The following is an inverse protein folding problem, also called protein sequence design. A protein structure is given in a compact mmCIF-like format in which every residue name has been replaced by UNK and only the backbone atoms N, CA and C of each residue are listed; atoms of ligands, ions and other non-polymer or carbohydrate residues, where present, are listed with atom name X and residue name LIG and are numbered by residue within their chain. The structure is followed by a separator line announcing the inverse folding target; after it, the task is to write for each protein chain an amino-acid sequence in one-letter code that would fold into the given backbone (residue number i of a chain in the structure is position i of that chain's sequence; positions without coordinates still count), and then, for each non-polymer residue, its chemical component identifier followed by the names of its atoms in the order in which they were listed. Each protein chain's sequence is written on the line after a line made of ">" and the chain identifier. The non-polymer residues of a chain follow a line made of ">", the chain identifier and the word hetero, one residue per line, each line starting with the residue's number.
data_IF_640979288784
#
_entry.id   IF_640979288784
#
_cell.length_a   1.000
_cell.length_b   1.000
_cell.length_c   1.000
_cell.angle_alpha   90.00
_cell.angle_beta   90.00
_cell.angle_gamma   90.00
#
_symmetry.space_group_name_H-M   'P 1'
#
loop_
_entity.id
_entity.type
_entity.pdbx_description
1 polymer ?
#
# COMPACT_ATOMS: atom_id res chain seq x y z
N UNK A 1 24.46 28.37 -1.52
CA UNK A 1 25.56 27.68 -1.59
C UNK A 1 26.30 28.49 -2.52
N UNK A 2 26.64 29.24 -3.07
CA UNK A 2 27.34 30.53 -3.64
C UNK A 2 28.25 31.59 -2.51
N UNK A 3 27.21 31.97 -1.82
CA UNK A 3 27.22 32.72 -0.48
C UNK A 3 28.13 32.53 0.68
N UNK A 4 27.68 30.78 0.89
CA UNK A 4 28.18 29.91 1.62
C UNK A 4 29.72 29.08 1.49
N UNK A 5 29.66 28.89 0.12
CA UNK A 5 31.15 28.59 0.16
C UNK A 5 32.28 30.03 -0.36
N UNK A 6 31.58 30.73 -0.52
CA UNK A 6 32.59 31.93 -0.07
C UNK A 6 32.96 32.92 1.89
N UNK A 7 32.19 31.71 2.52
CA UNK A 7 32.03 32.11 3.69
C UNK A 7 32.76 31.29 4.52
N UNK A 8 32.84 29.99 4.06
CA UNK A 8 33.68 28.61 3.63
C UNK A 8 35.19 29.06 4.01
N UNK A 9 35.35 29.06 2.80
CA UNK A 9 36.91 30.00 2.16
C UNK A 9 37.42 31.20 2.75
N UNK A 10 36.77 31.93 3.84
CA UNK A 10 36.98 32.81 4.90
C UNK A 10 36.97 32.25 5.93
N UNK A 11 37.06 31.36 6.65
CA UNK A 11 37.16 31.00 7.63
C UNK A 11 38.61 31.19 8.26
N UNK A 12 38.30 32.72 9.24
CA UNK A 12 39.62 33.20 9.43
C UNK A 12 40.21 32.06 11.13
N UNK A 13 41.56 32.48 10.86
CA UNK A 13 42.25 31.34 11.89
C UNK A 13 41.94 31.65 13.33
N UNK A 14 40.97 32.53 13.72
CA UNK A 14 40.30 33.02 15.06
C UNK A 14 38.95 32.57 15.04
N UNK A 15 38.15 32.35 14.41
CA UNK A 15 36.78 31.28 14.36
C UNK A 15 36.57 29.79 14.76
N UNK A 16 36.40 29.77 15.76
CA UNK A 16 35.94 28.30 15.64
C UNK A 16 35.49 27.49 15.26
N UNK A 17 35.81 26.22 14.13
CA UNK A 17 35.51 25.72 13.40
C UNK A 17 33.82 25.07 13.74
N UNK A 18 33.80 24.62 15.10
CA UNK A 18 32.24 24.56 15.36
C UNK A 18 31.74 25.61 15.19
N UNK A 19 31.43 27.25 15.33
CA UNK A 19 30.51 27.90 14.93
C UNK A 19 30.46 27.94 13.22
N UNK A 20 31.39 27.84 12.85
CA UNK A 20 30.88 28.27 11.06
C UNK A 20 30.36 26.95 10.77
N UNK A 21 30.47 25.84 11.60
CA UNK A 21 30.29 24.80 10.98
C UNK A 21 28.37 24.58 11.29
N UNK A 22 28.10 25.30 12.46
CA UNK A 22 26.57 25.18 12.73
C UNK A 22 26.09 26.65 11.68
N UNK A 23 26.64 27.26 12.05
CA UNK A 23 26.06 28.42 10.47
C UNK A 23 26.01 27.78 9.32
N UNK A 24 26.98 26.82 8.62
CA UNK A 24 26.50 26.53 7.60
C UNK A 24 25.63 25.47 7.39
N UNK A 25 25.68 24.65 8.95
CA UNK A 25 24.21 23.53 9.16
C UNK A 25 23.28 24.26 8.77
N UNK A 26 22.97 25.14 9.48
CA UNK A 26 21.49 26.18 9.69
C UNK A 26 21.47 26.87 7.96
N UNK A 27 22.11 27.42 7.21
CA UNK A 27 21.95 27.86 6.01
C UNK A 27 21.65 26.40 5.02
N UNK A 28 22.49 25.21 4.70
CA UNK A 28 21.73 24.40 4.22
C UNK A 28 20.66 23.73 4.72
N UNK A 29 20.24 23.60 6.16
CA UNK A 29 19.20 22.97 6.28
C UNK A 29 17.91 23.85 5.54
N UNK A 30 18.20 25.25 5.96
CA UNK A 30 16.82 25.96 5.24
C UNK A 30 16.76 25.80 3.80
N UNK A 31 17.83 25.85 2.92
CA UNK A 31 17.97 25.67 1.37
C UNK A 31 17.76 24.52 0.64
N UNK A 32 18.21 23.11 1.48
CA UNK A 32 17.95 22.52 0.77
C UNK A 32 17.39 21.34 1.70
N UNK A 33 16.55 21.63 3.06
CA UNK A 33 16.18 20.64 3.81
C UNK A 33 14.86 21.37 3.83
N UNK A 34 14.64 22.76 3.69
CA UNK A 34 13.34 23.33 4.22
C UNK A 34 13.47 23.76 5.83
N UNK A 35 14.20 23.99 6.07
CA UNK A 35 14.43 23.61 7.98
C UNK A 35 14.24 22.51 8.56
N UNK A 36 13.70 21.36 7.95
CA UNK A 36 13.30 20.12 9.12
C UNK A 36 14.57 19.30 9.77
N UNK A 37 15.62 19.87 9.50
CA UNK A 37 16.52 19.16 10.68
C UNK A 37 16.70 20.07 11.75
N UNK A 38 16.59 21.34 11.52
CA UNK A 38 16.51 22.43 12.66
C UNK A 38 16.13 22.07 14.10
N UNK A 39 16.61 21.70 15.13
CA UNK A 39 16.70 21.24 16.48
C UNK A 39 16.69 19.93 16.93
N UNK A 40 16.57 18.66 15.31
CA UNK A 40 16.48 17.60 15.55
C UNK A 40 17.99 17.60 15.99
N UNK A 41 19.22 17.75 15.37
CA UNK A 41 20.34 17.30 15.42
C UNK A 41 21.50 18.36 16.48
N UNK A 42 22.00 17.20 17.31
CA UNK A 42 23.30 17.86 17.78
C UNK A 42 24.21 17.55 17.09
N UNK A 43 24.95 18.98 16.52
CA UNK A 43 26.19 19.05 15.79
C UNK A 43 27.65 19.15 16.56
N UNK A 44 28.44 18.26 16.10
CA UNK A 44 29.85 18.47 16.45
C UNK A 44 30.99 18.12 16.14
N UNK A 45 32.56 18.23 16.29
CA UNK A 45 33.43 18.02 15.88
C UNK A 45 34.50 17.52 16.73
N UNK A 46 34.77 16.46 16.02
CA UNK A 46 36.06 15.47 16.68
C UNK A 46 36.81 14.77 15.97
N UNK A 47 37.53 13.52 17.29
CA UNK A 47 38.27 12.75 16.24
C UNK A 47 37.79 11.95 16.00
N UNK A 48 37.97 10.97 14.72
CA UNK A 48 37.43 9.49 14.42
C UNK A 48 38.19 8.92 13.31
N UNK A 49 39.80 9.49 13.72
CA UNK A 49 41.01 8.57 12.50
C UNK A 49 41.00 9.39 11.38
N UNK A 50 41.25 8.59 10.35
CA UNK A 50 41.70 8.72 9.16
C UNK A 50 40.67 8.06 8.24
N UNK A 51 39.72 7.18 8.53
CA UNK A 51 38.77 6.78 7.74
C UNK A 51 37.59 6.81 7.31
N UNK A 52 37.33 8.03 8.01
CA UNK A 52 35.72 8.49 7.94
C UNK A 52 35.41 10.00 8.12
N UNK A 53 34.83 10.34 6.89
CA UNK A 53 34.42 12.05 6.22
C UNK A 53 33.78 12.43 8.02
N UNK A 54 33.17 11.47 8.61
CA UNK A 54 32.46 11.76 10.19
C UNK A 54 31.16 10.63 10.13
N UNK A 55 30.61 10.74 11.21
CA UNK A 55 29.50 9.84 11.81
C UNK A 55 28.04 10.48 12.17
N UNK A 56 27.12 10.12 11.50
CA UNK A 56 25.90 10.51 11.52
C UNK A 56 24.92 9.16 13.23
N UNK A 57 24.99 9.35 13.93
CA UNK A 57 23.95 8.79 15.13
C UNK A 57 22.52 8.73 15.02
N UNK A 58 21.90 7.74 15.37
CA UNK A 58 20.46 7.48 16.02
C UNK A 58 20.27 8.38 16.88
N UNK A 59 19.43 8.78 17.72
CA UNK A 59 18.61 9.51 18.56
C UNK A 59 18.77 9.19 20.26
N UNK A 60 19.79 9.48 20.55
CA UNK A 60 20.33 9.40 22.02
C UNK A 60 21.45 8.00 21.71
N UNK A 61 22.18 7.81 20.65
CA UNK A 61 22.80 6.74 20.48
C UNK A 61 24.37 7.35 20.10
N UNK A 62 24.89 8.68 19.98
CA UNK A 62 25.77 9.47 20.01
C UNK A 62 26.64 9.51 20.97
N UNK A 63 28.58 9.51 21.01
CA UNK A 63 29.18 9.37 22.12
C UNK A 63 28.71 10.20 22.95
N UNK A 64 27.91 11.44 22.86
CA UNK A 64 27.48 12.02 23.92
C UNK A 64 26.02 11.62 24.72
N UNK A 65 25.99 10.75 25.76
CA UNK A 65 25.17 9.94 26.24
C UNK A 65 24.18 10.81 26.97
N UNK A 66 24.25 12.14 27.11
CA UNK A 66 23.41 13.28 27.71
C UNK A 66 22.74 13.68 26.58
N UNK A 67 22.99 13.28 25.16
CA UNK A 67 22.33 13.88 24.24
C UNK A 67 21.30 13.15 23.52
N UNK A 68 19.94 13.59 23.50
CA UNK A 68 19.25 12.60 23.31
C UNK A 68 18.74 12.75 21.78
N UNK A 69 19.23 14.08 20.81
CA UNK A 69 19.17 14.11 19.60
C UNK A 69 19.97 13.39 18.64
N UNK A 70 19.83 13.91 17.36
CA UNK A 70 20.92 12.99 16.11
C UNK A 70 21.55 13.78 16.29
N UNK A 71 22.76 13.11 16.58
CA UNK A 71 23.86 13.02 16.18
C UNK A 71 25.17 13.07 15.37
N UNK A 72 25.38 14.31 14.96
CA UNK A 72 25.90 14.49 13.60
C UNK A 72 27.77 15.18 14.35
N UNK A 73 28.60 13.72 13.65
CA UNK A 73 29.79 14.17 14.26
C UNK A 73 30.53 14.67 12.79
N UNK A 74 31.68 15.68 12.49
CA UNK A 74 32.43 15.84 11.65
C UNK A 74 33.90 15.18 12.13
N UNK A 75 34.57 14.96 11.12
CA UNK A 75 35.88 14.15 11.88
C UNK A 75 36.62 15.28 11.61
N UNK A 76 37.28 15.53 12.58
CA UNK A 76 38.42 17.00 12.57
C UNK A 76 39.58 16.68 11.67
N UNK A 77 39.94 15.49 11.91
CA UNK A 77 41.45 14.48 11.54
C UNK A 77 41.49 14.88 10.21
N UNK A 78 40.58 14.52 9.44
CA UNK A 78 40.51 14.61 7.97
C UNK A 78 40.09 15.59 7.34
N UNK A 79 39.54 16.59 8.09
CA UNK A 79 39.05 18.12 7.74
C UNK A 79 40.18 19.03 8.07
N UNK A 80 40.94 18.84 9.10
CA UNK A 80 42.00 19.53 8.96
C UNK A 80 42.63 19.96 7.35
N UNK A 81 42.68 19.51 6.54
CA UNK A 81 43.50 19.60 5.08
C UNK A 81 42.30 19.57 4.39
N UNK A 82 41.03 19.74 4.46
CA UNK A 82 40.32 19.71 3.17
C UNK A 82 39.77 21.13 2.86
N UNK A 83 39.52 20.86 1.40
CA UNK A 83 39.16 22.34 1.12
C UNK A 83 37.52 22.59 1.72
N UNK A 84 37.40 23.83 1.36
CA UNK A 84 35.94 24.76 1.51
C UNK A 84 34.86 23.80 0.85
N UNK A 85 35.28 23.07 -0.21
CA UNK A 85 34.28 22.14 -1.43
C UNK A 85 33.94 21.02 -0.60
N UNK A 86 35.43 20.23 -0.23
CA UNK A 86 35.41 19.30 0.58
C UNK A 86 34.40 19.07 1.56
N UNK A 87 34.58 20.24 2.38
CA UNK A 87 34.20 20.18 3.78
C UNK A 87 32.79 19.99 3.77
N UNK A 88 32.18 21.07 2.92
CA UNK A 88 30.79 21.45 2.13
C UNK A 88 30.32 19.94 1.78
N UNK A 89 30.76 19.44 1.46
CA UNK A 89 30.19 18.04 0.68
C UNK A 89 30.06 16.87 2.09
N UNK A 90 30.96 16.56 2.92
CA UNK A 90 31.03 15.97 3.50
C UNK A 90 29.30 16.52 4.54
N UNK A 91 29.64 17.42 5.06
CA UNK A 91 28.62 18.00 5.60
C UNK A 91 27.15 17.82 5.06
N UNK A 92 26.70 17.99 3.68
CA UNK A 92 25.81 17.84 3.38
C UNK A 92 25.76 16.25 3.48
N UNK A 93 26.38 15.86 2.64
CA UNK A 93 26.68 14.04 2.94
C UNK A 93 25.84 13.22 4.00
N UNK A 94 26.67 14.08 5.46
CA UNK A 94 26.08 13.34 6.57
C UNK A 94 24.63 14.55 6.75
N UNK A 95 24.27 15.45 6.44
CA UNK A 95 22.88 15.91 6.19
C UNK A 95 21.83 15.08 5.66
N UNK A 96 22.00 14.76 4.94
CA UNK A 96 21.22 13.61 3.92
C UNK A 96 20.92 12.19 5.02
N UNK A 97 22.02 11.53 5.67
CA UNK A 97 21.56 10.46 7.01
C UNK A 97 20.89 11.53 7.44
N UNK A 98 20.72 12.53 8.18
CA UNK A 98 19.99 12.95 9.03
C UNK A 98 18.59 13.19 8.69
N UNK A 99 18.47 13.46 7.45
CA UNK A 99 17.14 14.12 7.09
C UNK A 99 16.38 12.49 6.75
N UNK A 100 16.93 11.37 6.54
CA UNK A 100 16.01 10.31 6.32
C UNK A 100 16.22 10.05 8.29
N UNK A 101 16.67 10.03 9.31
CA UNK A 101 16.54 9.82 10.52
C UNK A 101 15.07 10.97 11.09
N UNK A 102 15.18 11.83 10.74
CA UNK A 102 14.25 12.91 11.06
C UNK A 102 13.00 12.85 10.11
N UNK A 103 12.70 12.04 8.98
CA UNK A 103 11.68 12.21 7.64
C UNK A 103 11.03 10.86 8.51
N UNK A 104 11.90 9.56 8.59
CA UNK A 104 11.90 8.92 8.75
C UNK A 104 11.43 8.00 10.13
N UNK A 105 12.28 8.69 11.14
CA UNK A 105 12.42 8.40 12.99
C UNK A 105 13.62 7.23 12.87
N UNK A 106 14.13 6.97 14.07
CA UNK A 106 15.09 6.14 14.58
C UNK A 106 14.84 4.88 13.68
N UNK A 107 15.89 4.36 13.64
CA UNK A 107 16.75 2.92 12.88
C UNK A 107 16.31 1.80 13.67
N UNK A 108 14.56 1.00 13.74
CA UNK A 108 14.66 -0.07 14.57
C UNK A 108 15.27 -1.40 14.10
N UNK A 109 15.21 -2.25 15.30
CA UNK A 109 15.97 -3.88 15.12
C UNK A 109 15.62 -4.12 13.79
N UNK A 110 14.03 -4.09 13.32
CA UNK A 110 13.61 -4.96 12.52
C UNK A 110 13.69 -4.07 11.47
N UNK A 111 14.10 -2.94 11.02
CA UNK A 111 13.90 -2.15 10.05
C UNK A 111 15.52 -2.05 9.55
N UNK A 112 16.27 -2.78 9.93
CA UNK A 112 17.91 -2.42 9.57
C UNK A 112 17.59 -2.65 7.92
N UNK A 113 16.68 -3.98 7.12
CA UNK A 113 16.88 -3.68 5.72
C UNK A 113 16.22 -2.75 5.12
N UNK A 114 15.38 -1.49 5.70
CA UNK A 114 15.61 -0.19 5.16
C UNK A 114 16.91 0.97 4.88
N UNK A 115 17.52 0.11 5.85
CA UNK A 115 19.02 0.83 5.93
C UNK A 115 18.87 2.69 5.83
N UNK A 116 18.68 3.45 6.50
CA UNK A 116 18.26 4.75 6.69
C UNK A 116 19.42 5.50 7.39
N UNK A 117 20.74 4.77 7.56
CA UNK A 117 22.32 5.16 7.51
C UNK A 117 22.67 4.52 6.53
N UNK A 118 22.37 3.88 5.81
CA UNK A 118 23.07 3.00 4.77
C UNK A 118 23.11 3.94 3.64
N UNK A 119 24.03 3.92 2.47
CA UNK A 119 24.08 4.05 0.97
C UNK A 119 23.10 4.00 0.14
N UNK A 120 22.18 3.27 -0.04
CA UNK A 120 21.56 2.51 -0.48
C UNK A 120 20.78 3.77 -1.99
N UNK A 121 19.97 3.18 -2.64
CA UNK A 121 19.42 4.13 -3.80
C UNK A 121 18.04 5.10 -3.44
N UNK A 122 17.33 5.48 -2.07
CA UNK A 122 17.10 6.43 -1.50
C UNK A 122 17.88 7.38 -1.13
N UNK A 123 19.42 7.36 -0.66
CA UNK A 123 20.54 8.36 -0.11
C UNK A 123 21.12 8.47 -1.78
N UNK A 124 21.22 7.67 -2.87
CA UNK A 124 21.65 8.13 -3.63
C UNK A 124 20.53 9.01 -5.07
N UNK A 125 19.54 8.74 -4.91
CA UNK A 125 18.32 9.72 -5.38
C UNK A 125 18.73 11.80 -4.79
N UNK A 126 18.31 11.43 -2.98
CA UNK A 126 18.47 12.65 -2.58
C UNK A 126 20.23 13.54 -2.80
N UNK A 127 21.38 12.64 -3.42
CA UNK A 127 22.15 13.12 -3.71
C UNK A 127 22.69 13.32 -5.09
N UNK A 128 22.11 13.07 -5.40
CA UNK A 128 21.63 12.82 -7.50
C UNK A 128 21.17 14.57 -7.60
N UNK A 129 19.92 14.52 -6.49
CA UNK A 129 19.28 16.07 -6.98
C UNK A 129 20.17 17.05 -6.76
N UNK A 130 20.57 16.78 -5.03
CA UNK A 130 21.41 18.03 -4.69
C UNK A 130 22.29 17.96 -5.42
N UNK A 131 23.57 17.32 -6.24
CA UNK A 131 24.08 17.73 -6.91
C UNK A 131 24.25 17.86 -8.06
N UNK A 132 23.02 17.90 -8.59
CA UNK A 132 22.43 18.15 -10.17
C UNK A 132 21.62 19.78 -9.71
N UNK A 133 21.03 20.25 -8.80
CA UNK A 133 21.21 21.55 -8.11
C UNK A 133 22.18 22.41 -8.25
N UNK A 134 23.12 21.90 -7.56
CA UNK A 134 24.69 22.83 -7.69
C UNK A 134 25.04 22.63 -8.93
N UNK A 135 25.11 21.89 -9.67
CA UNK A 135 25.72 21.72 -11.57
C UNK A 135 25.04 22.81 -11.90
N UNK A 136 23.97 23.13 -12.11
CA UNK A 136 22.94 23.97 -13.22
C UNK A 136 23.28 25.29 -12.91
N UNK A 137 24.25 26.04 -11.98
CA UNK A 137 24.33 27.15 -11.91
C UNK A 137 25.46 28.06 -12.67
N UNK A 138 26.22 26.91 -13.27
CA UNK A 138 27.56 27.54 -13.62
C UNK A 138 28.89 27.45 -12.90
N UNK A 139 28.66 26.96 -11.71
CA UNK A 139 30.04 27.05 -10.34
C UNK A 139 30.38 25.43 -10.48
N UNK A 140 31.76 25.55 -10.30
CA UNK A 140 32.39 24.15 -9.51
C UNK A 140 31.63 22.97 -9.46
N UNK A 141 31.04 21.68 -9.43
CA UNK A 141 30.50 21.26 -8.86
C UNK A 141 30.68 20.31 -7.73
N UNK A 142 30.26 20.79 -6.54
CA UNK A 142 30.08 19.98 -5.12
C UNK A 142 30.74 19.09 -5.44
N UNK A 143 32.20 18.62 -4.84
CA UNK A 143 32.59 16.84 -4.47
C UNK A 143 31.59 16.14 -4.05
N UNK A 144 30.29 15.94 -3.89
CA UNK A 144 29.54 15.07 -3.73
C UNK A 144 28.99 13.78 -4.08
N UNK A 145 29.46 12.92 -3.10
CA UNK A 145 29.31 11.45 -3.46
C UNK A 145 29.15 10.40 -2.49
N UNK A 146 29.04 9.17 -2.63
CA UNK A 146 28.98 8.35 -1.62
C UNK A 146 29.80 7.93 -0.79
N UNK A 147 31.04 8.09 -1.32
CA UNK A 147 32.02 8.39 -0.12
C UNK A 147 33.00 9.52 -0.33
N UNK A 148 34.41 9.99 0.06
CA UNK A 148 34.99 10.89 -0.02
C UNK A 148 36.45 11.04 -0.58
N UNK A 149 37.03 11.95 -1.03
CA UNK A 149 38.13 12.05 -1.21
C UNK A 149 38.68 13.33 -0.37
N UNK A 150 39.33 12.57 1.05
CA UNK A 150 39.84 13.77 2.17
C UNK A 150 41.32 14.17 2.17
N UNK A 151 41.53 12.15 1.33
CA UNK A 151 43.21 12.57 1.91
C UNK A 151 44.40 12.22 0.84
N UNK A 152 45.07 13.27 0.92
CA UNK A 152 46.54 13.26 -0.10
C UNK A 152 46.87 12.14 -0.63
N UNK A 153 47.56 11.87 -2.15
CA UNK A 153 48.22 10.19 -2.09
C UNK A 153 49.11 9.83 -0.99
N UNK A 154 49.72 11.17 -0.69
CA UNK A 154 51.14 10.72 -0.14
C UNK A 154 50.97 9.78 1.52
N UNK A 155 49.90 10.11 2.30
CA UNK A 155 48.84 9.22 3.16
C UNK A 155 48.52 7.80 3.02
N UNK A 156 48.68 7.46 2.00
CA UNK A 156 47.81 5.86 1.65
C UNK A 156 49.36 5.07 1.74
N UNK A 157 49.01 4.40 2.59
CA UNK A 157 49.86 3.32 2.78
C UNK A 157 49.45 2.25 2.62
N UNK A 158 49.23 1.97 1.91
CA UNK A 158 48.72 0.54 1.50
C UNK A 158 48.80 -0.80 2.24
N UNK A 159 50.12 -0.71 3.01
CA UNK A 159 50.31 -1.77 4.42
C UNK A 159 49.72 -1.65 5.63
N UNK A 160 49.05 0.10 5.76
CA UNK A 160 48.24 0.10 7.13
C UNK A 160 46.73 -0.11 6.54
N UNK A 161 46.54 -0.66 5.58
CA UNK A 161 44.86 -1.48 5.16
C UNK A 161 44.91 -2.17 6.51
N UNK A 162 44.67 -1.82 7.77
CA UNK A 162 43.67 -3.07 8.85
C UNK A 162 43.02 -3.85 8.03
N UNK A 163 43.10 -4.88 7.79
CA UNK A 163 42.00 -5.55 6.96
C UNK A 163 40.67 -4.97 7.40
N UNK A 164 39.60 -4.21 6.42
CA UNK A 164 38.54 -3.74 7.30
C UNK A 164 37.85 -4.65 7.80
N UNK A 165 38.09 -4.42 9.35
CA UNK A 165 37.21 -5.44 10.23
C UNK A 165 35.85 -5.16 9.91
N UNK A 166 35.29 -6.43 10.45
CA UNK A 166 33.79 -6.25 10.39
C UNK A 166 33.68 -5.43 11.50
N UNK A 167 33.77 -3.39 11.06
CA UNK A 167 33.08 -3.10 12.46
C UNK A 167 31.61 -3.35 11.49
N UNK A 168 30.87 -4.33 12.61
CA UNK A 168 29.70 -4.53 12.91
C UNK A 168 28.98 -3.48 12.52
N UNK A 169 28.42 -3.03 11.29
CA UNK A 169 27.78 -1.74 10.79
C UNK A 169 26.76 -1.57 12.64
N UNK A 170 27.64 -0.74 12.80
CA UNK A 170 26.56 -0.53 14.16
C UNK A 170 25.11 -0.10 13.68
N UNK A 171 23.85 -0.57 13.75
CA UNK A 171 22.81 -0.04 13.57
C UNK A 171 22.50 1.16 13.63
N UNK A 172 23.13 1.98 14.63
CA UNK A 172 22.57 3.17 15.02
C UNK A 172 23.62 4.43 14.75
N UNK A 173 24.61 3.76 13.74
CA UNK A 173 25.52 4.78 13.14
C UNK A 173 26.13 4.45 12.06
N UNK A 174 26.23 5.50 11.15
CA UNK A 174 26.58 5.55 9.67
C UNK A 174 27.91 6.33 9.91
N UNK A 175 29.13 5.11 9.68
CA UNK A 175 30.47 5.96 9.41
C UNK A 175 30.42 5.85 7.57
N UNK A 176 31.27 7.25 7.62
CA UNK A 176 30.80 7.30 5.86
C UNK A 176 32.10 7.57 5.38
N UNK A 177 32.59 6.00 4.92
CA UNK A 177 33.91 5.93 4.30
C UNK A 177 34.17 6.39 3.04
N UNK A 178 35.88 6.85 2.84
CA UNK A 178 36.10 7.14 1.43
C UNK A 178 35.87 6.01 0.36
N UNK A 179 36.00 4.77 0.22
CA UNK A 179 35.68 3.88 -0.61
C UNK A 179 34.45 3.39 -0.52
N UNK A 180 33.45 3.97 -1.03
CA UNK A 180 31.79 3.27 -1.04
C UNK A 180 31.80 3.51 -2.50
N UNK A 181 31.25 1.87 -2.72
CA UNK A 181 30.44 1.38 -4.34
C UNK A 181 29.63 2.44 -4.82
N UNK A 182 29.68 3.32 -5.86
CA UNK A 182 28.59 4.02 -6.35
C UNK A 182 27.49 3.37 -7.08
N UNK A 183 26.38 3.78 -6.42
CA UNK A 183 25.26 2.85 -7.47
C UNK A 183 25.09 3.94 -8.78
N UNK A 184 25.32 3.38 -10.08
CA UNK A 184 24.76 4.21 -11.02
C UNK A 184 23.31 4.97 -11.11
N UNK A 185 23.65 5.59 -12.22
CA UNK A 185 22.16 6.69 -12.33
C UNK A 185 21.34 5.90 -12.72
N UNK A 186 21.69 5.14 -13.84
CA UNK A 186 20.78 4.55 -14.78
C UNK A 186 20.07 3.45 -13.83
N UNK A 187 20.45 3.14 -12.67
CA UNK A 187 20.32 1.90 -11.79
C UNK A 187 19.25 2.34 -10.84
N UNK A 188 19.63 3.76 -10.19
CA UNK A 188 18.31 5.09 -9.53
C UNK A 188 17.40 4.88 -10.64
N UNK A 189 17.56 5.59 -11.66
CA UNK A 189 16.29 5.91 -12.21
C UNK A 189 15.53 4.77 -12.34
N UNK A 190 16.03 3.94 -13.28
CA UNK A 190 15.31 2.10 -13.32
C UNK A 190 14.24 1.94 -11.89
N UNK A 191 15.09 1.73 -10.60
CA UNK A 191 14.86 2.06 -9.54
C UNK A 191 13.33 2.36 -9.35
N UNK A 192 13.26 4.17 -9.42
CA UNK A 192 12.33 4.63 -9.06
C UNK A 192 11.13 4.58 -10.15
N UNK A 193 12.01 4.68 -11.61
CA UNK A 193 10.71 4.53 -12.88
C UNK A 193 9.61 3.05 -12.58
N UNK A 194 10.23 2.39 -12.00
CA UNK A 194 9.73 0.82 -11.49
C UNK A 194 8.83 0.59 -10.08
N UNK A 195 9.91 1.52 -8.70
CA UNK A 195 9.34 1.23 -7.77
C UNK A 195 8.42 1.87 -7.15
N UNK A 196 7.82 3.70 -7.91
CA UNK A 196 7.86 4.90 -7.18
C UNK A 196 7.22 5.59 -8.09
N UNK A 197 6.35 6.01 -8.09
CA UNK A 197 5.63 6.95 -8.62
C UNK A 197 6.06 8.29 -7.55
N UNK A 198 6.87 9.96 -8.08
CA UNK A 198 7.20 10.44 -7.45
C UNK A 198 5.75 11.24 -6.46
N UNK A 199 5.89 11.20 -5.46
CA UNK A 199 5.25 11.39 -4.20
C UNK A 199 4.02 12.91 -4.85
N UNK A 200 4.30 13.74 -5.32
CA UNK A 200 3.66 14.98 -5.85
C UNK A 200 2.63 14.36 -7.05
N UNK A 201 2.82 13.49 -7.76
CA UNK A 201 2.12 12.60 -8.35
C UNK A 201 0.89 11.58 -7.88
N UNK A 202 0.99 11.23 -6.72
CA UNK A 202 -0.15 10.90 -5.59
C UNK A 202 -0.99 11.15 -5.09
N UNK A 203 -2.31 10.63 -5.02
CA UNK A 203 -3.19 11.24 -4.61
C UNK A 203 -3.15 12.57 -3.37
N UNK A 204 -3.94 12.87 -2.68
CA UNK A 204 -3.29 13.83 -1.28
C UNK A 204 -3.50 12.89 -0.60
N UNK A 205 -4.26 11.59 -0.24
CA UNK A 205 -4.62 10.53 0.63
C UNK A 205 -3.10 9.65 0.79
N UNK A 206 -2.29 9.53 -0.29
CA UNK A 206 -1.57 8.89 -0.15
C UNK A 206 0.35 9.41 -0.05
N UNK A 207 -0.50 10.96 0.37
CA UNK A 207 0.58 11.98 0.59
C UNK A 207 0.96 12.54 2.22
N UNK A 208 -0.57 11.61 2.63
CA UNK A 208 -0.26 11.63 4.50
C UNK A 208 0.80 11.05 4.91
N UNK A 209 1.01 11.72 6.69
CA UNK A 209 1.75 11.34 7.26
C UNK A 209 1.25 9.97 8.27
N UNK A 210 0.06 9.62 7.70
CA UNK A 210 -0.62 8.60 8.28
C UNK A 210 -1.30 7.92 6.95
N UNK A 211 -1.36 6.83 7.22
CA UNK A 211 -2.27 5.43 6.02
C UNK A 211 -3.18 4.68 6.92
N UNK A 212 -4.68 4.16 6.10
CA UNK A 212 -4.89 3.01 6.32
C UNK A 212 -4.75 1.90 6.62
N UNK A 213 -4.87 0.71 7.07
CA UNK A 213 -4.78 -0.52 7.22
C UNK A 213 -6.34 -1.22 7.75
N UNK A 214 -5.66 -2.64 7.37
CA UNK A 214 -7.18 -3.34 7.75
C UNK A 214 -6.88 -4.30 8.53
N UNK A 215 -7.69 -4.16 9.62
CA UNK A 215 -7.12 -5.22 10.77
C UNK A 215 -8.48 -6.08 10.87
N UNK A 216 -8.68 -8.01 11.04
CA UNK A 216 -9.26 -8.35 11.41
C UNK A 216 -10.40 -8.52 12.46
N UNK A 217 -9.93 -7.74 12.96
CA UNK A 217 -10.08 -7.43 14.76
C UNK A 217 -10.92 -6.11 14.53
N UNK A 218 -12.63 -6.92 14.91
CA UNK A 218 -13.40 -5.30 14.89
C UNK A 218 -13.28 -5.33 16.44
N UNK A 219 -12.86 -3.47 16.00
CA UNK A 219 -12.67 -2.96 17.20
C UNK A 219 -13.77 -1.31 17.11
N UNK A 220 -14.89 -1.32 18.47
CA UNK A 220 -15.78 -0.43 18.86
C UNK A 220 -15.69 1.02 17.72
N UNK A 221 -14.35 1.18 17.75
CA UNK A 221 -13.99 2.62 16.60
C UNK A 221 -13.91 2.29 15.54
N UNK A 222 -13.27 0.97 15.17
CA UNK A 222 -14.10 0.93 13.32
C UNK A 222 -14.75 -0.49 12.68
N UNK A 223 -15.99 -0.42 12.82
CA UNK A 223 -16.54 -1.49 12.40
C UNK A 223 -16.33 -2.30 11.30
N UNK A 224 -15.87 -1.01 10.32
CA UNK A 224 -15.17 -1.61 8.98
C UNK A 224 -13.83 -2.21 9.21
N UNK A 225 -13.00 -2.34 10.07
CA UNK A 225 -12.46 -2.85 10.66
C UNK A 225 -10.73 -2.47 9.97
N UNK A 226 -11.14 -0.74 9.71
CA UNK A 226 -10.19 0.01 8.87
C UNK A 226 -9.42 0.86 9.82
N UNK A 227 -8.29 0.89 10.21
CA UNK A 227 -7.76 1.97 11.28
C UNK A 227 -6.72 2.86 10.86
N UNK A 228 -6.33 4.21 11.39
CA UNK A 228 -5.19 4.58 10.85
C UNK A 228 -4.21 5.01 12.02
N UNK A 229 -3.00 4.77 10.82
CA UNK A 229 -1.73 4.31 11.37
C UNK A 229 -0.73 5.66 11.33
N UNK A 230 0.17 5.52 11.88
CA UNK A 230 1.17 6.63 11.66
C UNK A 230 2.46 5.50 10.57
N UNK A 231 2.70 6.19 9.42
CA UNK A 231 3.26 5.40 8.25
C UNK A 231 4.89 4.61 9.11
N UNK A 232 4.87 5.12 9.45
CA UNK A 232 6.47 4.81 10.52
C UNK A 232 6.42 3.27 11.29
N UNK A 233 4.97 3.60 11.51
CA UNK A 233 4.15 2.22 12.29
C UNK A 233 3.52 1.04 11.45
N UNK A 234 3.28 1.30 10.19
CA UNK A 234 2.81 0.34 9.62
C UNK A 234 3.74 -0.37 8.68
N UNK A 235 3.45 -1.59 7.94
CA UNK A 235 4.12 -2.14 6.89
C UNK A 235 5.07 -1.23 6.05
N UNK A 236 6.04 -2.35 6.10
CA UNK A 236 7.14 -0.87 5.59
C UNK A 236 6.95 -0.65 4.19
N UNK A 237 7.02 0.40 3.28
CA UNK A 237 6.74 0.94 1.74
C UNK A 237 7.23 -0.40 0.72
N UNK A 238 8.06 -0.89 0.90
CA UNK A 238 8.92 -1.93 0.40
C UNK A 238 8.16 -3.34 0.03
N UNK A 239 7.62 -3.54 1.64
CA UNK A 239 7.14 -5.02 1.84
C UNK A 239 5.53 -4.82 1.67
N UNK A 240 5.00 -3.61 0.94
CA UNK A 240 3.42 -3.55 0.52
C UNK A 240 3.06 -2.69 -0.30
N UNK A 241 1.77 -3.16 -0.52
CA UNK A 241 1.36 -2.10 -2.15
C UNK A 241 -0.04 -1.29 -0.98
N UNK A 242 -0.56 -0.27 -1.52
CA UNK A 242 -1.50 0.69 -1.21
C UNK A 242 -2.45 0.41 -2.15
N UNK A 243 -3.51 0.21 -2.15
CA UNK A 243 -5.15 0.50 -2.75
C UNK A 243 -5.82 1.68 -2.64
N UNK A 244 -6.24 3.20 -3.52
CA UNK A 244 -6.13 4.29 -3.61
C UNK A 244 -8.10 4.34 -3.43
N UNK A 245 -8.63 4.15 -2.81
CA UNK A 245 -10.01 3.53 -2.87
C UNK A 245 -10.61 5.20 -2.76
N UNK A 246 -11.73 5.24 -3.90
CA UNK A 246 -12.39 6.59 -4.64
C UNK A 246 -11.41 7.92 -4.34
N UNK A 247 -10.13 7.73 -4.58
CA UNK A 247 -9.17 8.93 -4.24
C UNK A 247 -9.09 9.98 -2.70
N UNK A 248 -9.68 9.11 -2.25
CA UNK A 248 -9.90 9.85 -0.41
C UNK A 248 -9.38 8.92 0.57
N UNK A 249 -9.05 7.88 0.09
CA UNK A 249 -8.59 6.73 1.33
C UNK A 249 -7.49 5.71 0.58
N UNK A 250 -6.43 5.97 1.26
CA UNK A 250 -5.27 4.99 0.89
C UNK A 250 -4.99 3.65 2.25
N UNK A 251 -5.12 2.73 1.59
CA UNK A 251 -5.37 1.47 2.27
C UNK A 251 -4.28 0.63 2.52
N UNK A 252 -3.23 0.04 3.09
CA UNK A 252 -1.92 -0.48 3.21
C UNK A 252 -2.09 -1.63 3.49
N UNK A 253 -1.52 -3.19 2.43
CA UNK A 253 -1.77 -4.21 2.62
C UNK A 253 -0.32 -4.64 2.32
N UNK A 254 0.00 -5.64 3.61
CA UNK A 254 1.41 -6.79 2.62
C UNK A 254 0.95 -7.28 1.23
N UNK A 255 2.62 -7.03 1.11
CA UNK A 255 3.00 -7.63 -0.52
C UNK A 255 2.61 -9.38 -0.11
N UNK A 256 3.11 -9.59 0.74
CA UNK A 256 2.55 -11.57 1.02
C UNK A 256 1.12 -11.57 0.75
N UNK A 257 0.24 -10.35 1.30
CA UNK A 257 -1.39 -10.96 1.26
C UNK A 257 -1.40 -11.03 -0.35
N UNK A 258 -1.35 -10.20 -1.15
CA UNK A 258 -1.58 -9.51 -2.30
C UNK A 258 -0.92 -10.80 -3.50
N UNK A 259 0.44 -11.24 -3.35
CA UNK A 259 0.95 -11.84 -3.44
C UNK A 259 0.68 -13.70 -3.85
N UNK A 260 -0.42 -13.81 -2.84
CA UNK A 260 -1.23 -15.37 -3.14
C UNK A 260 -1.92 -15.04 -4.41
N UNK A 261 -3.06 -13.63 -4.72
CA UNK A 261 -3.60 -13.28 -5.67
C UNK A 261 -2.77 -12.87 -7.24
N UNK A 262 -2.79 -13.82 -8.11
CA UNK A 262 -1.58 -13.29 -9.48
C UNK A 262 -2.17 -12.16 -9.94
N UNK A 263 -3.73 -12.24 -10.74
CA UNK A 263 -4.68 -11.16 -10.81
C UNK A 263 -4.59 -10.10 -10.21
N UNK A 264 -4.78 -9.77 -9.11
CA UNK A 264 -4.82 -8.86 -8.00
C UNK A 264 -3.69 -8.55 -8.33
N UNK A 265 -1.93 -9.34 -8.35
CA UNK A 265 -0.94 -8.56 -8.15
C UNK A 265 -0.40 -8.18 -9.62
N UNK A 266 -0.89 -8.73 -10.79
CA UNK A 266 -0.86 -8.01 -11.74
C UNK A 266 -1.05 -6.40 -12.24
N UNK A 267 -2.36 -6.54 -11.65
CA UNK A 267 -3.38 -5.03 -11.57
C UNK A 267 -2.59 -4.13 -10.82
N UNK A 268 -1.62 -3.92 -10.09
CA UNK A 268 -0.66 -3.01 -9.91
C UNK A 268 0.24 -2.72 -10.76
N UNK A 269 0.21 -1.72 -11.28
CA UNK A 269 1.54 -0.75 -12.02
C UNK A 269 3.05 -0.56 -11.44
N UNK A 270 2.63 -0.38 -10.06
CA UNK A 270 3.61 -0.39 -9.43
C UNK A 270 2.97 0.00 -7.97
N UNK A 271 3.43 0.40 -7.06
CA UNK A 271 3.00 0.00 -5.62
C UNK A 271 1.26 0.76 -5.35
N UNK A 272 0.99 1.66 -6.05
CA UNK A 272 -0.62 2.19 -6.03
C UNK A 272 -1.15 1.73 -6.78
N UNK A 273 -2.59 1.42 -6.43
CA UNK A 273 -3.64 1.00 -7.64
C UNK A 273 -4.74 1.77 -7.19
N UNK A 274 -5.57 2.48 -8.19
CA UNK A 274 -6.45 3.21 -7.92
C UNK A 274 -8.08 2.52 -7.97
N UNK A 275 -8.74 2.48 -7.28
CA UNK A 275 -9.83 1.40 -7.42
C UNK A 275 -11.02 2.65 -8.13
N UNK A 276 -12.21 2.20 -9.21
CA UNK A 276 -12.87 3.06 -9.54
C UNK A 276 -14.18 3.85 -8.48
N UNK A 277 -15.03 5.39 -8.71
CA UNK A 277 -15.87 5.08 -7.83
C UNK A 277 -16.91 4.84 -7.98
N UNK A 278 -17.10 3.94 -8.73
CA UNK A 278 -18.30 2.87 -9.12
C UNK A 278 -18.20 1.70 -7.81
N UNK A 279 -17.22 1.73 -7.32
CA UNK A 279 -16.82 0.01 -6.73
C UNK A 279 -17.64 0.61 -5.10
N UNK A 280 -18.74 -0.04 -4.77
CA UNK A 280 -19.28 0.14 -2.93
C UNK A 280 -18.26 0.16 -2.24
N UNK A 281 -18.22 0.59 -1.50
CA UNK A 281 -17.40 0.63 -0.07
C UNK A 281 -17.82 -0.91 0.97
N UNK A 282 -18.74 -1.09 0.68
CA UNK A 282 -18.80 -2.58 0.98
C UNK A 282 -18.15 -4.12 0.31
N UNK A 283 -18.24 -3.82 -0.96
CA UNK A 283 -17.52 -4.40 -1.76
C UNK A 283 -15.69 -4.86 -1.35
N UNK A 284 -15.59 -3.22 -1.26
CA UNK A 284 -14.00 -3.26 -0.94
C UNK A 284 -13.34 -3.65 0.46
N UNK A 285 -14.49 -3.83 1.14
CA UNK A 285 -14.42 -4.30 2.94
C UNK A 285 -13.99 -5.52 2.41
N UNK A 286 -15.01 -6.24 1.53
CA UNK A 286 -15.17 -7.41 1.39
C UNK A 286 -13.77 -8.35 0.56
N UNK A 287 -13.26 -7.60 0.04
CA UNK A 287 -12.05 -7.77 -1.15
C UNK A 287 -10.69 -7.50 0.18
N UNK A 288 -10.59 -6.65 0.91
CA UNK A 288 -9.61 -6.42 2.51
C UNK A 288 -10.22 -7.86 3.23
N UNK A 289 -11.17 -8.37 3.32
CA UNK A 289 -11.13 -9.57 4.19
C UNK A 289 -10.49 -10.81 3.51
N UNK A 290 -10.69 -10.61 2.28
CA UNK A 290 -10.90 -11.96 1.24
C UNK A 290 -8.89 -11.92 1.21
N UNK A 291 -8.44 -10.98 0.85
CA UNK A 291 -7.34 -10.29 0.89
C UNK A 291 -6.10 -11.31 2.47
N UNK A 292 -6.81 -10.69 3.59
CA UNK A 292 -6.90 -11.27 5.14
C UNK A 292 -7.11 -12.91 5.15
N UNK A 293 -8.03 -13.00 4.53
CA UNK A 293 -8.30 -14.40 5.52
C UNK A 293 -8.68 -15.79 3.97
N UNK A 294 -8.97 -15.37 3.04
CA UNK A 294 -9.27 -15.93 2.24
C UNK A 294 -10.88 -16.38 1.71
N UNK A 295 -11.37 -15.54 2.46
CA UNK A 295 -13.09 -15.71 2.24
C UNK A 295 -13.37 -13.74 2.35
N UNK A 296 -14.75 -13.88 2.79
CA UNK A 296 -15.25 -12.35 3.47
C UNK A 296 -16.73 -12.83 3.83
N UNK A 297 -17.06 -12.20 4.75
CA UNK A 297 -18.17 -12.04 5.24
C UNK A 297 -19.01 -11.32 4.42
N UNK A 298 -20.82 -11.80 4.50
CA UNK A 298 -21.51 -12.75 5.97
C UNK A 298 -20.83 -14.09 5.38
N UNK A 299 -20.47 -15.45 5.71
CA UNK A 299 -20.27 -16.72 5.83
C UNK A 299 -21.55 -17.46 5.18
N UNK A 300 -21.20 -18.05 4.18
CA UNK A 300 -22.15 -18.47 2.93
C UNK A 300 -22.51 -19.99 3.81
N UNK A 301 -21.49 -20.40 4.60
CA UNK A 301 -22.16 -21.50 4.96
C UNK A 301 -23.28 -21.81 5.34
N UNK A 302 -24.58 -21.29 6.07
CA UNK A 302 -25.45 -21.27 6.56
C UNK A 302 -26.99 -21.76 5.64
N UNK A 303 -26.10 -20.81 4.20
CA UNK A 303 -27.63 -21.29 3.20
C UNK A 303 -26.85 -21.66 2.10
N UNK A 304 -25.55 -22.57 2.11
CA UNK A 304 -24.87 -23.52 1.31
C UNK A 304 -25.71 -24.67 0.86
N UNK A 305 -25.12 -25.67 0.12
CA UNK A 305 -25.53 -27.20 -0.13
C UNK A 305 -24.89 -27.45 -0.60
N UNK A 306 -24.50 -29.06 -0.14
CA UNK A 306 -23.69 -29.77 -1.27
C UNK A 306 -24.47 -30.88 -1.72
N UNK A 307 -24.41 -31.62 -3.45
CA UNK A 307 -23.60 -30.80 -4.24
C UNK A 307 -24.23 -29.41 -4.72
N UNK A 308 -23.24 -28.12 -5.20
CA UNK A 308 -23.82 -26.97 -6.03
C UNK A 308 -25.29 -27.49 -6.65
N UNK A 309 -26.26 -26.74 -6.12
CA UNK A 309 -27.91 -26.56 -6.89
C UNK A 309 -27.98 -25.44 -7.97
N UNK A 310 -26.93 -24.77 -7.79
CA UNK A 310 -26.97 -23.82 -8.64
C UNK A 310 -27.55 -22.22 -8.00
N UNK A 311 -28.07 -21.44 -8.43
CA UNK A 311 -28.88 -19.75 -8.08
C UNK A 311 -30.02 -20.42 -6.74
N UNK A 312 -30.19 -19.67 -5.68
CA UNK A 312 -30.96 -20.15 -4.56
C UNK A 312 -32.66 -19.67 -5.17
N UNK A 313 -33.09 -20.31 -4.36
CA UNK A 313 -34.90 -20.13 -4.63
C UNK A 313 -35.39 -18.84 -3.82
N UNK A 314 -35.76 -18.14 -3.49
CA UNK A 314 -36.20 -17.12 -2.89
C UNK A 314 -37.63 -17.65 -1.84
N UNK A 315 -36.94 -17.29 -0.97
CA UNK A 315 -37.97 -17.88 0.02
C UNK A 315 -38.28 -16.72 1.12
N UNK A 316 -39.54 -16.29 1.72
CA UNK A 316 -39.96 -15.03 2.61
C UNK A 316 -39.08 -14.47 2.80
N UNK A 317 -38.97 -12.99 2.65
CA UNK A 317 -37.94 -11.59 3.10
C UNK A 317 -37.60 -12.08 4.42
N UNK A 318 -36.82 -11.71 4.76
CA UNK A 318 -36.34 -11.43 6.37
C UNK A 318 -35.08 -10.11 6.53
N UNK A 319 -36.15 -9.08 7.02
CA UNK A 319 -35.20 -7.80 7.20
C UNK A 319 -33.83 -7.80 7.65
N UNK A 320 -33.73 -8.75 8.85
CA UNK A 320 -32.14 -8.92 9.48
C UNK A 320 -31.38 -10.28 8.70
N UNK A 321 -32.04 -10.66 7.36
CA UNK A 321 -30.95 -11.60 6.73
C UNK A 321 -30.03 -10.89 6.62
N UNK A 322 -28.86 -11.42 6.51
CA UNK A 322 -27.15 -11.09 5.90
C UNK A 322 -27.87 -11.17 4.61
N UNK A 323 -26.87 -10.14 4.08
CA UNK A 323 -26.97 -10.12 2.26
C UNK A 323 -25.95 -11.01 1.43
N UNK A 324 -26.03 -11.99 1.54
CA UNK A 324 -25.12 -13.61 0.85
C UNK A 324 -25.19 -12.76 -0.18
N UNK A 325 -26.06 -13.05 -1.02
CA UNK A 325 -25.80 -12.62 -2.30
C UNK A 325 -25.39 -11.05 -3.29
N UNK A 326 -26.24 -10.25 -2.15
CA UNK A 326 -25.79 -8.84 -2.54
C UNK A 326 -24.38 -8.22 -2.26
N UNK A 327 -23.93 -9.12 -1.04
CA UNK A 327 -22.24 -9.03 -1.19
C UNK A 327 -21.39 -10.30 -2.55
N UNK A 328 -22.03 -11.19 -3.02
CA UNK A 328 -20.96 -11.97 -3.57
C UNK A 328 -21.33 -11.13 -5.13
N UNK A 329 -22.37 -11.02 -5.56
CA UNK A 329 -22.74 -10.07 -6.90
C UNK A 329 -22.27 -8.61 -6.50
N UNK A 330 -21.72 -7.78 -5.54
CA UNK A 330 -20.77 -6.76 -5.33
C UNK A 330 -19.42 -6.91 -5.31
N UNK A 331 -18.90 -8.41 -5.14
CA UNK A 331 -17.37 -8.75 -4.99
C UNK A 331 -17.17 -9.25 -6.33
N UNK A 332 -17.78 -9.83 -7.16
CA UNK A 332 -18.14 -9.97 -8.25
C UNK A 332 -17.76 -8.70 -9.34
N UNK A 333 -18.68 -7.86 -9.30
CA UNK A 333 -18.67 -6.89 -10.04
C UNK A 333 -17.49 -5.65 -9.50
N UNK A 334 -16.60 -5.86 -8.40
CA UNK A 334 -15.52 -4.96 -8.06
C UNK A 334 -14.28 -6.17 -9.19
N UNK A 335 -14.22 -7.31 -8.99
CA UNK A 335 -13.55 -7.78 -9.93
C UNK A 335 -13.36 -7.87 -11.49
N UNK A 336 -14.81 -7.38 -11.61
CA UNK A 336 -14.80 -7.47 -13.05
C UNK A 336 -14.27 -6.04 -13.31
N UNK A 337 -14.60 -5.01 -12.18
CA UNK A 337 -14.04 -3.37 -12.81
C UNK A 337 -12.68 -3.30 -12.65
N UNK A 338 -12.19 -3.96 -11.56
CA UNK A 338 -10.74 -3.97 -10.88
C UNK A 338 -9.68 -4.83 -11.91
N UNK A 339 -10.58 -5.85 -12.82
CA UNK A 339 -9.77 -7.17 -13.49
C UNK A 339 -9.10 -8.30 -12.71
N UNK A 340 -9.94 -8.32 -11.19
CA UNK A 340 -9.58 -9.03 -10.30
C UNK A 340 -10.29 -10.66 -10.64
N UNK A 341 -9.43 -11.47 -11.56
CA UNK A 341 -10.11 -12.71 -11.70
C UNK A 341 -10.55 -13.54 -10.65
N UNK A 342 -9.74 -13.43 -9.68
CA UNK A 342 -9.46 -14.38 -8.53
C UNK A 342 -10.85 -14.00 -7.67
N UNK A 343 -11.37 -12.78 -7.83
CA UNK A 343 -12.36 -12.39 -6.90
C UNK A 343 -13.75 -12.31 -7.77
N UNK A 344 -13.60 -12.69 -9.34
CA UNK A 344 -15.06 -13.26 -9.64
C UNK A 344 -15.01 -14.53 -9.59
N UNK A 345 -14.05 -15.47 -9.45
CA UNK A 345 -13.94 -17.19 -9.03
C UNK A 345 -14.67 -17.44 -7.99
N UNK A 346 -14.32 -16.49 -6.66
CA UNK A 346 -15.01 -16.61 -5.47
C UNK A 346 -16.17 -16.54 -5.29
N UNK A 347 -16.25 -15.42 -5.87
CA UNK A 347 -18.16 -14.55 -5.48
C UNK A 347 -18.67 -15.70 -6.20
N UNK A 348 -18.77 -15.62 -7.89
CA UNK A 348 -19.24 -17.04 -8.49
C UNK A 348 -19.24 -18.51 -7.77
N UNK A 349 -18.67 -18.79 -7.64
CA UNK A 349 -18.57 -20.07 -6.45
C UNK A 349 -19.34 -19.67 -5.24
N UNK A 350 -19.39 -18.95 -4.79
CA UNK A 350 -20.14 -18.53 -3.46
C UNK A 350 -21.76 -18.55 -3.98
N UNK A 351 -21.83 -17.81 -4.85
CA UNK A 351 -23.15 -17.55 -5.82
C UNK A 351 -23.89 -19.18 -6.20
N UNK A 352 -23.03 -20.15 -6.53
CA UNK A 352 -23.67 -21.32 -6.82
C UNK A 352 -23.83 -22.19 -5.66
N UNK A 353 -23.35 -21.70 -4.34
CA UNK A 353 -22.99 -23.13 -3.46
C UNK A 353 -24.48 -22.62 -2.70
N UNK A 354 -25.05 -21.25 -3.02
CA UNK A 354 -26.51 -21.05 -2.17
C UNK A 354 -27.55 -21.52 -3.25
N UNK A 355 -28.43 -22.74 -1.48
CA UNK A 355 -29.71 -23.02 -2.04
C UNK A 355 -31.14 -22.72 -1.70
N UNK A 356 -30.56 -21.37 -0.74
CA UNK A 356 -32.10 -20.30 -0.51
C UNK A 356 -31.50 -18.88 -0.46
N UNK A 357 -31.96 -18.24 -0.21
CA UNK A 357 -32.13 -16.05 -0.51
C UNK A 357 -33.34 -15.93 0.38
N UNK A 358 -33.02 -15.23 1.34
CA UNK A 358 -34.43 -14.80 2.25
C UNK A 358 -34.42 -12.63 2.08
N UNK A 359 -33.14 -12.45 1.12
CA UNK A 359 -32.66 -11.27 0.74
C UNK A 359 -33.84 -11.00 -0.23
N UNK A 360 -33.45 -9.51 -0.49
CA UNK A 360 -34.45 -8.80 -0.91
C UNK A 360 -33.63 -8.87 -2.72
N UNK A 361 -34.33 -9.55 -3.68
CA UNK A 361 -34.36 -10.03 -5.19
C UNK A 361 -33.65 -8.86 -5.73
N UNK A 362 -34.40 -7.57 -5.69
CA UNK A 362 -34.44 -6.56 -6.68
C UNK A 362 -33.20 -6.18 -6.07
N UNK A 363 -32.61 -5.58 -5.32
CA UNK A 363 -31.60 -5.07 -4.55
C UNK A 363 -30.15 -5.78 -5.51
N UNK A 364 -29.94 -6.97 -5.36
CA UNK A 364 -28.85 -7.70 -5.99
C UNK A 364 -29.43 -8.10 -7.12
N UNK A 365 -30.53 -8.23 -7.99
CA UNK A 365 -30.69 -7.83 -9.71
C UNK A 365 -30.15 -6.48 -10.03
N UNK A 366 -30.72 -5.72 -9.46
CA UNK A 366 -29.77 -4.01 -9.71
C UNK A 366 -28.97 -4.10 -9.82
N UNK A 367 -27.99 -4.63 -9.00
CA UNK A 367 -26.41 -5.00 -8.56
C UNK A 367 -26.02 -5.23 -9.95
N UNK A 368 -26.62 -6.50 -10.56
CA UNK A 368 -27.01 -7.09 -11.66
C UNK A 368 -26.05 -5.92 -12.64
N UNK A 369 -27.87 -5.76 -12.76
CA UNK A 369 -28.20 -4.47 -14.83
C UNK A 369 -28.09 -3.14 -14.56
N UNK A 370 -27.12 -2.71 -13.60
CA UNK A 370 -26.67 -1.64 -12.84
C UNK A 370 -26.41 -0.72 -14.57
N UNK A 371 -27.45 -0.12 -15.82
CA UNK A 371 -26.96 0.73 -16.32
C UNK A 371 -26.11 0.49 -17.12
N UNK A 372 -25.60 -0.66 -17.83
CA UNK A 372 -24.90 -1.45 -18.51
C UNK A 372 -24.92 -3.19 -18.91
N UNK A 373 -24.52 -3.71 -20.23
CA UNK A 373 -24.69 -4.97 -20.17
C UNK A 373 -23.67 -5.75 -19.16
N UNK A 374 -24.85 -6.78 -18.39
CA UNK A 374 -23.96 -6.94 -17.27
C UNK A 374 -22.97 -8.15 -18.18
N UNK A 375 -21.67 -8.85 -17.50
CA UNK A 375 -21.15 -9.68 -17.67
C UNK A 375 -21.67 -10.70 -17.95
N UNK A 376 -20.96 -11.66 -19.27
CA UNK A 376 -21.74 -13.10 -19.17
C UNK A 376 -21.69 -14.14 -18.43
N UNK A 377 -20.62 -14.32 -17.21
CA UNK A 377 -21.26 -14.77 -16.35
C UNK A 377 -22.07 -14.83 -15.26
N UNK A 378 -22.30 -13.61 -14.79
CA UNK A 378 -23.11 -13.30 -13.54
C UNK A 378 -24.74 -13.04 -14.51
N UNK A 379 -24.75 -12.73 -15.62
CA UNK A 379 -25.94 -12.56 -16.37
C UNK A 379 -26.64 -14.25 -16.45
N UNK A 380 -25.69 -15.31 -16.82
CA UNK A 380 -25.80 -16.37 -16.52
C UNK A 380 -26.53 -16.94 -15.70
N UNK A 381 -25.71 -16.57 -14.65
CA UNK A 381 -26.02 -16.63 -13.20
C UNK A 381 -27.97 -16.76 -13.17
N UNK A 382 -27.99 -15.38 -13.60
CA UNK A 382 -29.07 -14.11 -13.53
C UNK A 382 -30.10 -14.98 -13.93
N UNK A 383 -30.05 -15.66 -15.19
CA UNK A 383 -31.34 -16.00 -16.04
C UNK A 383 -31.46 -17.20 -15.03
N UNK A 384 -30.51 -18.26 -14.87
CA UNK A 384 -31.28 -19.50 -14.10
C UNK A 384 -31.18 -19.16 -13.03
N UNK A 385 -31.41 -17.87 -12.17
CA UNK A 385 -32.23 -17.61 -10.79
C UNK A 385 -33.45 -17.52 -11.53
N UNK A 386 -33.54 -16.58 -12.30
CA UNK A 386 -34.97 -16.28 -12.70
C UNK A 386 -36.21 -17.82 -13.39
N UNK A 387 -35.15 -18.87 -13.18
CA UNK A 387 -36.11 -19.74 -13.76
C UNK A 387 -36.26 -20.44 -12.53
N UNK A 388 -35.36 -20.57 -11.43
CA UNK A 388 -35.07 -21.43 -10.58
C UNK A 388 -36.38 -21.97 -10.04
N UNK A 389 -36.68 -23.52 -9.85
CA UNK A 389 -37.73 -23.63 -9.15
C UNK A 389 -37.40 -24.73 -8.11
N UNK A 390 -38.14 -25.25 -6.91
CA UNK A 390 -37.55 -26.13 -6.07
C UNK A 390 -37.52 -27.32 -6.35
N UNK A 391 -38.32 -27.97 -7.68
CA UNK A 391 -38.23 -29.45 -8.17
C UNK A 391 -37.41 -29.38 -9.50
N UNK A 392 -36.42 -28.65 -9.71
CA UNK A 392 -35.53 -28.82 -10.62
C UNK A 392 -34.20 -29.16 -9.91
N UNK A 393 -34.02 -29.73 -8.69
CA UNK A 393 -32.73 -30.67 -8.25
C UNK A 393 -33.08 -32.22 -8.83
N UNK A 394 -32.36 -32.58 -9.91
CA UNK A 394 -32.23 -33.77 -11.00
C UNK A 394 -31.24 -34.55 -9.52
N UNK A 395 -32.75 -35.01 -8.71
CA UNK A 395 -32.52 -36.57 -8.25
C UNK A 395 -33.92 -37.78 -8.41
N UNK A 396 -33.71 -38.42 -8.67
CA UNK A 396 -34.63 -39.55 -8.94
C UNK A 396 -35.33 -40.32 -7.50
N UNK A 397 -36.73 -40.38 -7.03
CA UNK A 397 -37.02 -40.44 -5.85
C UNK A 397 -36.07 -42.59 -5.30
N UNK A 398 -35.56 -42.19 -4.80
CA UNK A 398 -35.04 -43.44 -4.00
C UNK A 398 -35.87 -43.75 -2.94
N UNK A 399 -37.22 -44.69 -3.09
CA UNK A 399 -38.04 -44.92 -2.13
C UNK A 399 -37.29 -45.29 -1.11
N UNK A 400 -37.60 -45.31 0.24
CA UNK A 400 -38.29 -46.66 1.04
C UNK A 400 -39.28 -45.68 2.65
N UNK A 401 -40.00 -46.67 2.33
CA UNK A 401 -41.31 -46.17 2.87
C UNK A 401 -41.56 -45.21 4.84
N UNK A 402 -42.35 -44.76 4.73
CA UNK A 402 -43.05 -44.61 6.04
C UNK A 402 -44.72 -43.99 5.17
N UNK A 403 -45.68 -44.59 5.74
CA UNK A 403 -47.35 -44.54 5.81
C UNK A 403 -47.23 -42.78 6.90
N UNK A 404 -47.76 -42.06 6.04
CA UNK A 404 -48.47 -41.06 6.77
C UNK A 404 -49.52 -40.29 5.60
N UNK A 405 -51.56 -40.76 5.80
CA UNK A 405 -52.08 -39.74 5.09
C UNK A 405 -52.11 -38.31 5.09
N UNK A 406 -52.70 -37.74 4.23
CA UNK A 406 -52.32 -36.04 4.13
C UNK A 406 -52.68 -35.76 2.78
N UNK A 407 -53.70 -36.03 1.81
CA UNK A 407 -54.40 -35.31 0.51
C UNK A 407 -54.19 -33.59 1.31
N UNK A 408 -53.13 -33.23 1.37
CA UNK A 408 -53.35 -31.54 0.80
C UNK A 408 -52.18 -31.42 -0.59
N UNK A 409 -52.79 -31.00 -2.09
CA UNK A 409 -52.46 -30.64 -2.91
C UNK A 409 -51.08 -29.50 -2.29
N UNK A 410 -49.99 -30.29 -2.31
CA UNK A 410 -48.70 -29.71 -2.12
C UNK A 410 -48.25 -28.40 -3.66
N UNK A 411 -49.18 -27.76 -3.28
CA UNK A 411 -48.59 -26.56 -4.64
C UNK A 411 -47.00 -26.29 -4.60
N UNK A 412 -46.82 -27.13 -5.94
CA UNK A 412 -45.33 -26.75 -5.62
C UNK A 412 -44.97 -25.40 -6.00
N UNK A 413 -43.83 -25.18 -5.10
CA UNK A 413 -43.55 -23.61 -4.76
C UNK A 413 -42.96 -22.79 -6.28
N UNK A 414 -43.73 -21.65 -6.74
CA UNK A 414 -43.60 -21.52 -7.86
C UNK A 414 -42.20 -20.97 -8.25
N UNK A 415 -41.80 -20.79 -9.81
CA UNK A 415 -40.40 -20.23 -9.93
C UNK A 415 -40.10 -18.81 -9.89
N UNK A 416 -38.90 -18.70 -9.11
CA UNK A 416 -38.73 -17.49 -8.70
C UNK A 416 -39.34 -16.01 -9.56
N UNK A 417 -39.26 -16.13 -10.92
CA UNK A 417 -39.42 -15.14 -11.68
C UNK A 417 -41.72 -15.11 -11.39
N UNK A 418 -42.01 -15.81 -11.30
CA UNK A 418 -43.22 -15.95 -10.84
C UNK A 418 -43.60 -15.23 -9.62
N UNK A 419 -42.84 -15.61 -8.61
CA UNK A 419 -42.84 -14.65 -7.44
C UNK A 419 -42.18 -13.16 -7.20
N UNK A 420 -41.63 -13.09 -8.15
CA UNK A 420 -41.07 -11.46 -8.19
C UNK A 420 -42.31 -10.98 -8.90
N UNK A 421 -43.06 -11.54 -9.76
CA UNK A 421 -44.45 -11.24 -10.36
C UNK A 421 -45.40 -10.98 -10.04
N UNK A 422 -45.61 -11.91 -8.72
CA UNK A 422 -46.98 -11.87 -8.14
C UNK A 422 -46.93 -11.40 -7.05
N UNK A 423 -45.91 -10.81 -5.99
CA UNK A 423 -45.49 -10.75 -4.86
C UNK A 423 -46.01 -9.40 -4.47
N UNK A 424 -47.10 -9.11 -3.68
CA UNK A 424 -47.16 -7.65 -3.90
C UNK A 424 -46.14 -6.59 -3.21
N UNK A 425 -45.07 -6.82 -2.71
CA UNK A 425 -44.16 -6.39 -2.10
C UNK A 425 -42.97 -6.19 -3.26
N UNK A 426 -42.91 -6.77 -4.40
CA UNK A 426 -41.97 -7.12 -4.73
C UNK A 426 -42.32 -6.50 -6.82
N UNK A 427 -43.91 -6.96 -6.57
CA UNK A 427 -43.56 -6.67 -8.39
C UNK A 427 -43.86 -5.11 -8.77
N UNK A 428 -44.54 -4.44 -7.72
CA UNK A 428 -44.04 -3.04 -8.40
C UNK A 428 -42.62 -2.68 -8.80
N UNK A 429 -41.66 -2.70 -7.56
CA UNK A 429 -40.65 -2.48 -7.87
C UNK A 429 -39.30 -3.57 -8.67
N UNK A 430 -40.14 -4.70 -9.25
CA UNK A 430 -40.01 -5.25 -10.41
C UNK A 430 -39.51 -5.10 -11.47
N UNK A 431 -40.81 -4.34 -11.66
CA UNK A 431 -41.58 -3.89 -12.92
C UNK A 431 -40.83 -2.59 -13.17
N UNK A 432 -40.23 -1.89 -12.56
CA UNK A 432 -40.01 -0.55 -12.14
C UNK A 432 -38.64 -0.83 -12.80
N UNK A 433 -37.81 -1.55 -12.05
CA UNK A 433 -36.35 -2.24 -12.45
C UNK A 433 -36.20 -3.35 -14.10
N UNK A 434 -37.28 -3.66 -14.26
CA UNK A 434 -37.09 -4.33 -16.01
C UNK A 434 -37.43 -3.25 -16.96
N UNK A 435 -37.92 -2.30 -16.65
CA UNK A 435 -38.35 -0.87 -17.10
C UNK A 435 -37.40 -0.28 -17.22
N UNK A 436 -36.43 -0.53 -16.76
CA UNK A 436 -35.16 1.09 -16.73
C UNK A 436 -34.07 -0.10 -16.92
N UNK A 437 -33.41 -1.45 -17.64
CA UNK A 437 -32.60 -2.31 -17.83
C UNK A 437 -33.36 -3.05 -19.16
N UNK A 438 -33.06 -2.54 -20.23
CA UNK A 438 -33.00 -3.69 -21.33
C UNK A 438 -32.17 -4.87 -21.26
N UNK A 439 -31.49 -5.33 -20.70
CA UNK A 439 -30.41 -6.31 -20.62
C UNK A 439 -32.01 -7.48 -19.60
N UNK A 440 -32.41 -6.48 -18.80
CA UNK A 440 -33.05 -7.52 -17.90
C UNK A 440 -34.38 -7.73 -18.46
N UNK A 441 -34.63 -6.71 -19.12
CA UNK A 441 -36.33 -7.31 -19.65
C UNK A 441 -36.19 -8.66 -20.90
N UNK A 442 -35.32 -8.32 -21.49
CA UNK A 442 -34.56 -9.67 -22.36
C UNK A 442 -34.67 -11.02 -21.51
N UNK A 443 -33.93 -10.77 -21.15
CA UNK A 443 -33.57 -11.95 -19.59
C UNK A 443 -35.35 -12.07 -19.34
N UNK A 444 -35.95 -11.29 -18.74
CA UNK A 444 -36.96 -12.19 -18.43
C UNK A 444 -37.59 -12.36 -19.28
N UNK A 445 -38.19 -12.16 -20.59
CA UNK A 445 -39.02 -12.34 -21.58
C UNK A 445 -38.49 -14.12 -22.03
N UNK A 446 -37.08 -14.22 -22.11
CA UNK A 446 -36.06 -15.51 -21.96
C UNK A 446 -36.82 -16.58 -20.88
N UNK A 447 -36.76 -16.25 -19.79
CA UNK A 447 -37.49 -16.66 -18.35
C UNK A 447 -38.88 -17.07 -18.98
N UNK A 448 -39.76 -15.80 -19.22
CA UNK A 448 -41.34 -16.69 -19.23
C UNK A 448 -40.95 -17.54 -20.62
N UNK A 449 -40.66 -17.17 -21.69
CA UNK A 449 -41.11 -18.37 -22.62
C UNK A 449 -40.08 -19.96 -22.30
N UNK A 450 -38.96 -19.76 -21.23
CA UNK A 450 -38.64 -20.88 -20.77
C UNK A 450 -39.95 -21.86 -19.91
N UNK A 451 -40.40 -21.07 -18.71
CA UNK A 451 -41.54 -21.66 -18.33
C UNK A 451 -42.78 -21.96 -18.53
#
# INVERSE_FOLDING_TARGET
>A
LRRLRTRVVHIHPGEGLGDVAYRAFNELDQTLFMGYLKDAVYLDIGSLGTDASGATYSHGRGPNHRVQRITLLLNADVHEHATPLQWLASLIHHMIHVYFLVACGPEQEKEHDYGRLTHGVQFAKVMQAIKKLTSTRGGRTLPLGFGHNLMPPAYYNEYYRLPARHQQSNKYCSNCLPDVDPISDRDIEKYYTKACKPLHDLPECARKSTVSIYTNKPIPTTPDGIETVPRGEATPSIDSMEFIFQKRESVLVPTTLIDAFFTIRKAFPARHLELDKKIPRSAFISLLQFLHTGTYAPDPTPVSSTPKSGPPIIKPYHSHSPPHILTDVRMFNLGVEAGFKDCQAIALDRLNAQYMTREDPIQFLAAIYSGKDPHPDIRTWARRFLVQSPSSSSHPPLSWGAMSGGVGDEASEPPNLVKLETGMDLRERFFELVGRSAALEIDVLKARAWL
#
